data_IF_555549897300
#
_entry.id   IF_555549897300
#
_cell.length_a   1.000
_cell.length_b   1.000
_cell.length_c   1.000
_cell.angle_alpha   90.00
_cell.angle_beta   90.00
_cell.angle_gamma   90.00
#
_symmetry.space_group_name_H-M   'P 1'
#
loop_
_entity.id
_entity.type
_entity.pdbx_description
1 polymer ?
#
# COMPACT_ATOMS: atom_id res chain seq x y z
N UNK A 1 -13.91 39.71 34.02
CA UNK A 1 -14.25 40.08 32.98
C UNK A 1 -12.63 40.41 31.58
N UNK A 2 -12.07 39.69 30.88
CA UNK A 2 -12.47 38.26 29.87
C UNK A 2 -12.74 39.16 28.71
N UNK A 3 -12.17 38.91 27.61
CA UNK A 3 -12.73 39.13 26.07
C UNK A 3 -10.88 38.31 25.46
N UNK A 4 -11.11 37.34 25.54
CA UNK A 4 -11.87 36.11 24.73
C UNK A 4 -11.29 36.20 22.99
N UNK A 5 -10.77 36.43 22.69
CA UNK A 5 -10.25 36.62 21.68
C UNK A 5 -8.74 36.12 20.62
N UNK A 6 -7.62 35.51 21.56
CA UNK A 6 -7.27 34.81 21.33
C UNK A 6 -7.10 33.61 21.28
N UNK A 7 -7.95 32.68 21.24
CA UNK A 7 -7.78 31.33 21.66
C UNK A 7 -9.07 30.44 20.54
N UNK A 8 -8.22 31.78 18.69
CA UNK A 8 -9.08 30.75 17.77
C UNK A 8 -8.33 30.59 16.46
N UNK A 9 -6.92 30.40 16.81
CA UNK A 9 -6.33 31.06 14.81
C UNK A 9 -5.22 29.54 14.69
N UNK A 10 -5.39 28.63 15.68
CA UNK A 10 -5.13 27.74 14.92
C UNK A 10 -5.40 26.49 14.16
N UNK A 11 -5.77 26.78 12.62
CA UNK A 11 -6.48 25.95 11.69
C UNK A 11 -5.23 24.73 11.98
N UNK A 12 -6.43 23.48 12.31
CA UNK A 12 -5.84 22.62 12.75
C UNK A 12 -4.94 22.04 11.55
N UNK A 13 -3.60 22.12 11.57
CA UNK A 13 -2.54 22.07 11.27
C UNK A 13 -2.37 20.25 11.19
N UNK A 14 -2.41 19.24 10.05
CA UNK A 14 -1.81 18.36 10.18
C UNK A 14 -0.09 17.98 10.02
N UNK A 15 0.35 16.76 10.55
CA UNK A 15 1.73 16.77 10.43
C UNK A 15 2.43 17.17 9.24
N UNK A 16 1.99 16.70 7.82
CA UNK A 16 2.55 17.18 6.69
C UNK A 16 1.85 18.34 6.04
N UNK A 17 0.87 19.14 7.12
CA UNK A 17 1.15 20.41 6.73
C UNK A 17 2.19 21.41 7.29
N UNK A 18 2.84 20.73 8.33
CA UNK A 18 3.36 21.83 8.78
C UNK A 18 4.86 21.92 8.11
N UNK A 19 5.34 23.27 7.27
CA UNK A 19 6.55 23.05 6.83
C UNK A 19 7.55 23.45 7.17
N UNK A 20 8.18 22.99 8.92
CA UNK A 20 9.01 22.68 9.42
C UNK A 20 9.77 21.16 9.72
N UNK A 21 8.61 20.48 8.84
CA UNK A 21 9.68 18.74 8.82
C UNK A 21 10.86 18.77 8.70
N UNK A 22 11.78 19.18 8.84
CA UNK A 22 13.15 18.11 8.71
C UNK A 22 13.15 16.87 9.41
N UNK A 23 14.40 16.33 8.71
CA UNK A 23 14.22 15.16 9.43
C UNK A 23 14.87 14.83 11.09
N UNK A 24 16.17 15.56 10.75
CA UNK A 24 17.53 16.23 11.99
C UNK A 24 15.87 16.94 12.87
N UNK A 25 15.13 17.58 13.09
CA UNK A 25 14.06 18.02 13.49
C UNK A 25 13.37 16.65 14.02
N UNK A 26 12.79 16.39 13.49
CA UNK A 26 12.34 14.91 13.86
C UNK A 26 12.86 13.99 14.79
N UNK A 27 14.55 13.73 14.48
CA UNK A 27 15.20 13.04 15.14
C UNK A 27 15.61 13.24 16.50
N UNK A 28 15.60 14.61 16.61
CA UNK A 28 16.02 15.09 17.60
C UNK A 28 15.17 15.67 18.41
N UNK A 29 13.96 15.67 18.29
CA UNK A 29 12.13 15.66 19.26
C UNK A 29 11.83 14.25 19.66
N UNK A 30 12.41 13.33 18.84
CA UNK A 30 11.91 11.66 19.44
C UNK A 30 13.13 11.34 20.21
N UNK A 31 14.28 11.85 20.15
CA UNK A 31 15.59 11.34 21.25
C UNK A 31 15.28 12.29 22.27
N UNK A 32 14.88 13.79 22.43
CA UNK A 32 14.41 14.31 23.82
C UNK A 32 13.49 13.50 24.22
N UNK A 33 12.15 13.27 22.93
CA UNK A 33 10.93 12.39 24.14
C UNK A 33 11.65 11.24 24.72
N UNK A 34 12.00 10.14 24.42
CA UNK A 34 12.33 9.24 24.88
C UNK A 34 13.24 8.91 26.11
N UNK A 35 14.47 10.08 25.80
CA UNK A 35 15.04 10.67 27.10
C UNK A 35 14.17 10.89 28.48
N UNK A 36 13.44 11.14 27.96
CA UNK A 36 12.43 12.22 29.32
C UNK A 36 11.53 11.11 29.62
N UNK A 37 11.06 10.13 28.90
CA UNK A 37 10.24 8.93 28.87
C UNK A 37 10.84 7.90 30.44
N UNK A 38 12.29 7.91 29.79
CA UNK A 38 13.11 7.04 30.82
C UNK A 38 13.78 7.42 32.10
N UNK A 39 13.67 8.68 31.88
CA UNK A 39 14.41 9.44 33.21
C UNK A 39 13.31 9.81 34.32
N UNK A 40 12.19 9.42 34.47
CA UNK A 40 10.78 9.03 35.53
C UNK A 40 10.45 10.32 35.69
N UNK A 41 11.45 11.53 35.25
CA UNK A 41 10.59 12.88 35.56
C UNK A 41 8.79 12.93 35.11
N UNK A 42 7.87 13.30 36.30
CA UNK A 42 6.60 13.17 36.03
C UNK A 42 6.46 14.15 34.95
N UNK A 43 6.50 13.46 33.93
CA UNK A 43 5.44 14.18 32.10
C UNK A 43 4.02 13.25 32.90
N UNK A 44 3.15 14.38 32.80
CA UNK A 44 1.48 13.77 32.46
C UNK A 44 1.88 12.56 32.02
N UNK A 45 1.25 11.50 32.20
CA UNK A 45 0.73 10.64 31.38
C UNK A 45 0.27 11.00 29.84
N UNK A 46 1.33 11.23 28.79
CA UNK A 46 1.04 11.07 27.38
C UNK A 46 -0.19 10.38 26.85
N UNK A 47 -1.13 10.40 26.82
CA UNK A 47 -2.25 9.69 26.46
C UNK A 47 -2.46 9.30 24.49
N UNK A 48 -2.74 9.02 24.26
CA UNK A 48 -3.62 9.03 22.92
C UNK A 48 -5.16 8.36 23.24
N UNK A 49 -6.09 8.96 22.53
CA UNK A 49 -7.24 8.56 22.41
C UNK A 49 -7.35 7.63 20.66
N UNK A 50 -7.85 6.48 20.82
CA UNK A 50 -8.33 5.29 20.34
C UNK A 50 -8.96 5.83 19.23
N UNK A 51 -8.79 4.89 17.97
CA UNK A 51 -10.56 4.83 17.12
C UNK A 51 -12.17 4.18 17.87
N UNK A 52 -11.66 3.43 19.26
CA UNK A 52 -12.47 3.09 20.00
C UNK A 52 -13.05 3.76 21.29
N UNK A 53 -12.44 4.68 21.17
CA UNK A 53 -12.52 5.86 22.31
C UNK A 53 -11.82 5.26 23.50
N UNK A 54 -11.43 4.41 23.57
CA UNK A 54 -10.26 4.04 25.00
C UNK A 54 -8.70 4.87 24.65
N UNK A 55 -8.78 5.66 26.09
CA UNK A 55 -7.03 6.16 26.56
C UNK A 55 -6.03 5.40 26.87
N UNK A 56 -4.86 5.45 25.67
CA UNK A 56 -3.65 4.23 25.89
C UNK A 56 -2.84 5.15 25.90
N UNK A 57 -2.06 5.02 27.59
CA UNK A 57 -0.82 5.53 28.08
C UNK A 57 0.39 5.30 27.14
N UNK A 58 1.28 6.49 27.19
CA UNK A 58 2.52 5.67 26.69
C UNK A 58 3.74 5.68 27.32
N UNK A 59 3.77 4.55 27.12
CA UNK A 59 5.31 4.20 28.04
C UNK A 59 6.30 3.52 27.63
N UNK A 60 7.68 3.35 27.71
CA UNK A 60 8.96 2.80 27.39
C UNK A 60 8.68 1.45 26.34
N UNK A 61 7.56 1.06 27.27
CA UNK A 61 7.23 -0.82 26.53
C UNK A 61 6.90 -0.83 26.00
N UNK A 62 5.84 0.14 25.39
CA UNK A 62 4.95 0.27 23.76
C UNK A 62 5.35 1.06 22.80
N UNK A 63 6.27 1.87 23.01
CA UNK A 63 6.94 2.64 21.93
C UNK A 63 8.23 2.27 21.16
N UNK A 64 8.31 2.08 19.94
CA UNK A 64 9.66 1.98 19.18
C UNK A 64 9.98 2.34 18.15
N UNK A 65 11.49 2.34 17.70
CA UNK A 65 11.59 2.99 16.20
C UNK A 65 11.01 2.28 14.75
N UNK A 66 10.91 3.25 14.01
CA UNK A 66 10.14 2.64 13.15
C UNK A 66 11.26 3.24 12.00
N UNK A 67 12.40 2.59 10.97
CA UNK A 67 13.02 3.10 9.74
C UNK A 67 12.24 3.56 8.78
N UNK A 68 12.20 4.59 8.47
CA UNK A 68 11.04 5.42 7.31
C UNK A 68 12.07 4.36 5.95
N UNK A 69 13.69 4.12 5.56
CA UNK A 69 14.04 3.96 4.53
C UNK A 69 14.56 2.81 4.36
N UNK A 70 14.43 1.57 5.65
CA UNK A 70 14.59 0.41 5.52
C UNK A 70 16.34 0.96 6.05
N UNK A 71 17.15 0.05 5.22
CA UNK A 71 18.85 0.18 5.26
C UNK A 71 19.51 0.90 5.11
N UNK A 72 18.94 1.78 4.27
CA UNK A 72 19.54 2.93 3.70
C UNK A 72 19.84 4.28 4.39
N UNK A 73 20.84 4.35 4.28
CA UNK A 73 22.06 5.43 5.01
C UNK A 73 21.67 6.77 4.37
N UNK A 74 20.94 7.47 5.14
CA UNK A 74 21.20 7.79 7.03
C UNK A 74 19.42 7.14 7.43
N UNK A 75 20.07 6.18 8.43
CA UNK A 75 18.95 5.51 8.46
C UNK A 75 17.73 6.66 9.67
N UNK A 76 16.92 6.89 8.66
CA UNK A 76 15.61 7.69 9.67
C UNK A 76 14.77 7.13 9.94
N UNK A 77 14.18 7.45 11.48
CA UNK A 77 13.22 6.63 12.11
C UNK A 77 12.35 7.74 12.51
N UNK A 78 11.01 7.29 12.76
CA UNK A 78 9.88 7.70 13.50
C UNK A 78 9.32 7.02 14.93
N UNK A 79 9.12 7.26 16.06
CA UNK A 79 8.47 6.68 16.90
C UNK A 79 7.32 6.34 16.41
N UNK A 80 6.94 4.90 16.75
CA UNK A 80 5.51 4.56 17.02
C UNK A 80 5.37 3.73 17.96
N UNK A 81 3.76 4.32 18.40
CA UNK A 81 3.33 3.48 19.63
C UNK A 81 2.20 2.75 19.29
N UNK A 82 2.56 1.68 20.13
CA UNK A 82 2.08 0.32 20.02
C UNK A 82 0.66 -0.40 21.11
N UNK A 83 0.13 -0.91 20.21
CA UNK A 83 -0.81 -1.60 21.62
C UNK A 83 0.18 -2.43 22.64
N UNK A 84 -0.37 -2.32 24.11
CA UNK A 84 -0.15 -3.39 25.13
C UNK A 84 0.19 -5.10 24.61
N UNK A 85 -1.15 -5.22 24.13
CA UNK A 85 -1.43 -6.38 23.67
C UNK A 85 -0.63 -7.35 22.62
N UNK A 86 -0.41 -6.35 21.54
CA UNK A 86 0.24 -6.79 20.35
C UNK A 86 1.61 -5.46 20.16
N UNK A 87 2.81 -5.71 20.27
CA UNK A 87 4.01 -5.15 19.69
C UNK A 87 3.84 -4.82 18.37
N UNK A 88 3.12 -5.78 16.93
CA UNK A 88 3.05 -5.69 16.17
C UNK A 88 2.51 -4.63 15.48
N UNK A 89 1.23 -4.42 16.58
CA UNK A 89 -0.07 -3.25 16.18
C UNK A 89 0.62 -1.93 16.46
N UNK A 90 0.73 -1.15 15.09
CA UNK A 90 0.87 0.30 15.52
C UNK A 90 -0.43 1.07 15.72
N UNK A 91 -0.72 1.74 16.66
CA UNK A 91 -1.82 3.14 16.34
C UNK A 91 -1.62 4.49 16.78
N UNK A 92 -0.16 4.99 17.04
CA UNK A 92 0.02 6.16 16.41
C UNK A 92 1.28 6.41 16.09
N UNK A 93 1.98 7.86 15.55
CA UNK A 93 3.06 8.08 15.52
C UNK A 93 3.42 9.64 15.90
N UNK A 94 4.78 9.49 16.57
CA UNK A 94 5.35 10.74 17.17
C UNK A 94 6.30 11.87 16.19
N UNK A 95 4.92 13.15 16.06
CA UNK A 95 5.70 13.76 14.89
C UNK A 95 5.31 15.11 15.33
N UNK A 96 6.30 16.37 15.22
CA UNK A 96 6.35 17.62 15.79
C UNK A 96 5.65 17.49 17.48
N UNK A 97 6.34 16.77 18.14
CA UNK A 97 6.22 17.12 19.72
C UNK A 97 4.86 16.51 20.11
N UNK A 98 3.94 15.59 19.18
CA UNK A 98 2.88 15.20 19.56
C UNK A 98 2.62 13.62 18.95
N UNK A 99 2.00 13.05 19.96
CA UNK A 99 1.31 11.62 19.05
C UNK A 99 0.17 12.03 18.05
N UNK A 100 0.28 11.47 17.10
CA UNK A 100 -0.53 11.10 16.02
C UNK A 100 -1.33 10.02 15.54
N UNK A 101 -2.58 9.74 16.18
CA UNK A 101 -3.57 8.26 15.61
C UNK A 101 -3.62 8.11 14.03
N UNK A 102 -3.08 7.16 13.78
CA UNK A 102 -2.77 6.92 12.03
C UNK A 102 -3.50 7.38 11.15
N UNK A 103 -4.97 7.45 11.37
CA UNK A 103 -6.00 8.45 10.74
C UNK A 103 -5.64 9.62 10.48
N UNK A 104 -5.02 10.38 11.10
CA UNK A 104 -4.76 11.90 11.73
C UNK A 104 -3.66 12.40 10.98
N UNK A 105 -2.32 11.11 10.99
CA UNK A 105 -1.28 11.87 10.18
C UNK A 105 -1.57 11.42 8.67
N UNK A 106 -2.68 10.91 8.08
CA UNK A 106 -2.83 10.75 7.06
C UNK A 106 -3.79 11.88 6.42
N UNK A 107 -4.08 13.14 7.17
CA UNK A 107 -5.23 13.86 6.60
C UNK A 107 -4.11 15.11 6.33
N UNK A 108 -5.19 16.45 5.56
CA UNK A 108 -4.22 17.20 5.54
C UNK A 108 -5.37 18.32 5.59
N UNK A 109 -5.10 19.75 5.93
CA UNK A 109 -5.61 20.51 5.70
C UNK A 109 -5.36 21.70 4.31
N UNK A 110 -4.59 21.50 3.93
CA UNK A 110 -4.21 22.17 2.89
C UNK A 110 -4.78 21.91 1.19
N UNK A 111 -5.91 22.70 1.12
CA UNK A 111 -7.06 22.45 -0.05
C UNK A 111 -6.20 22.73 -1.24
N UNK A 112 -4.85 22.86 -1.63
CA UNK A 112 -4.35 22.94 -2.54
C UNK A 112 -3.30 21.10 -2.92
N UNK A 113 -3.43 20.72 -1.34
CA UNK A 113 -3.39 19.00 -1.58
C UNK A 113 -4.32 18.33 -1.91
N UNK A 114 -4.81 17.97 -3.35
CA UNK A 114 -5.69 17.66 -4.02
C UNK A 114 -4.85 16.55 -5.41
N UNK A 115 -5.50 15.05 -5.53
CA UNK A 115 -5.02 14.71 -6.21
C UNK A 115 -3.89 14.25 -6.37
N UNK A 116 -3.20 14.04 -7.58
CA UNK A 116 -1.98 13.15 -7.43
C UNK A 116 -0.36 13.67 -7.54
N UNK A 117 0.51 13.75 -6.00
CA UNK A 117 0.90 14.72 -6.09
C UNK A 117 2.40 14.46 -5.31
N UNK A 118 3.12 14.45 -6.19
CA UNK A 118 5.09 14.13 -5.76
C UNK A 118 5.80 14.34 -4.57
N UNK A 119 6.20 13.20 -4.26
CA UNK A 119 6.96 13.10 -2.63
C UNK A 119 8.27 14.03 -2.41
N UNK A 120 8.05 15.25 -2.09
CA UNK A 120 8.93 16.13 -1.78
C UNK A 120 9.59 16.26 -0.45
N UNK A 121 8.69 16.70 0.36
CA UNK A 121 8.68 16.54 1.69
C UNK A 121 9.20 15.33 2.93
N UNK A 122 9.41 15.80 3.76
CA UNK A 122 10.07 14.73 4.98
C UNK A 122 8.45 14.10 5.57
N UNK A 123 7.25 15.04 5.56
CA UNK A 123 6.38 14.93 6.08
C UNK A 123 5.27 13.85 4.92
N UNK A 124 5.44 14.29 3.79
CA UNK A 124 5.04 13.45 2.66
C UNK A 124 5.54 12.00 3.19
N UNK A 125 7.07 11.83 2.96
CA UNK A 125 7.57 10.38 3.40
C UNK A 125 7.15 9.95 4.11
N UNK A 126 6.59 10.57 5.26
CA UNK A 126 5.65 9.81 6.47
C UNK A 126 4.81 9.09 6.43
N UNK A 127 4.09 10.38 4.97
CA UNK A 127 2.94 9.66 4.74
C UNK A 127 2.77 8.34 3.41
N UNK A 128 3.79 8.37 3.22
CA UNK A 128 3.86 7.31 2.13
C UNK A 128 4.51 5.86 2.74
N UNK A 129 5.28 6.15 3.95
CA UNK A 129 5.85 5.25 4.52
C UNK A 129 4.56 4.57 5.35
N UNK A 130 3.48 5.51 6.28
CA UNK A 130 2.45 5.09 7.40
C UNK A 130 1.32 3.80 5.92
N UNK A 131 1.12 4.65 4.39
CA UNK A 131 0.63 3.77 3.61
C UNK A 131 1.00 2.67 3.72
N UNK A 132 2.36 2.43 2.92
CA UNK A 132 2.73 1.28 2.40
C UNK A 132 3.65 0.43 3.57
N UNK A 133 3.82 0.59 4.33
CA UNK A 133 4.55 -0.13 5.98
C UNK A 133 3.39 -0.51 6.85
N UNK A 134 2.42 0.58 7.16
CA UNK A 134 1.51 0.16 8.14
C UNK A 134 -0.09 0.09 7.88
N UNK A 135 -0.66 0.87 6.41
CA UNK A 135 -1.88 0.68 6.51
C UNK A 135 -1.71 -0.51 5.48
N UNK A 136 -1.29 -0.68 4.54
CA UNK A 136 -1.19 -1.84 3.24
C UNK A 136 -0.57 -3.00 4.27
N UNK A 137 0.85 -2.67 5.20
CA UNK A 137 1.49 -3.98 5.54
C UNK A 137 0.87 -4.23 6.55
N UNK A 138 -0.20 -3.78 7.07
CA UNK A 138 0.00 -4.52 8.76
C UNK A 138 -1.73 -4.57 8.79
N UNK A 139 -3.03 -3.13 8.15
CA UNK A 139 -4.34 -3.07 8.44
C UNK A 139 -5.04 -3.74 7.47
N UNK A 140 -4.69 -3.68 6.14
CA UNK A 140 -5.93 -4.07 4.65
C UNK A 140 -4.62 -5.19 4.41
N UNK A 141 -3.89 -5.92 4.67
CA UNK A 141 -3.03 -6.77 4.42
C UNK A 141 -4.13 -7.67 3.62
N UNK A 142 -3.55 -8.51 2.41
CA UNK A 142 -4.59 -9.40 1.47
C UNK A 142 -4.18 -10.58 2.10
N UNK A 143 -4.96 -11.46 2.97
CA UNK A 143 -4.91 -12.81 3.55
C UNK A 143 -3.68 -13.82 2.67
N UNK A 144 -4.49 -13.62 1.72
CA UNK A 144 -3.84 -14.56 0.76
C UNK A 144 -2.35 -13.76 -0.14
N UNK A 145 -1.94 -12.75 0.12
CA UNK A 145 -0.49 -12.37 -0.81
C UNK A 145 0.43 -12.43 0.17
N UNK A 146 0.98 -13.58 0.32
CA UNK A 146 2.77 -13.39 1.60
C UNK A 146 3.28 -12.16 0.80
N UNK A 147 2.69 -11.42 0.21
CA UNK A 147 3.74 -9.87 -0.26
C UNK A 147 4.23 -8.61 0.22
N UNK A 148 4.86 -8.42 0.73
CA UNK A 148 5.39 -7.04 1.57
C UNK A 148 5.83 -5.84 0.64
N UNK A 149 5.81 -5.10 0.62
CA UNK A 149 6.44 -3.96 0.01
C UNK A 149 7.60 -3.68 1.07
N UNK A 150 9.14 -3.71 0.41
CA UNK A 150 10.12 -2.61 0.93
C UNK A 150 9.95 -1.48 1.42
N UNK A 151 10.70 -0.93 2.35
CA UNK A 151 10.42 0.20 3.11
C UNK A 151 10.62 0.89 1.41
N UNK A 152 10.02 2.00 1.10
CA UNK A 152 10.17 3.11 -0.20
C UNK A 152 11.77 3.45 0.09
N UNK A 153 13.17 3.21 -0.91
CA UNK A 153 14.14 4.28 -1.11
C UNK A 153 13.73 5.60 -0.98
N UNK A 154 14.78 6.57 0.01
CA UNK A 154 14.61 8.00 -0.41
C UNK A 154 14.73 8.33 -1.73
N UNK A 155 15.55 7.76 -2.66
CA UNK A 155 15.57 8.57 -4.02
C UNK A 155 14.57 8.13 -5.44
N UNK A 156 13.72 7.07 -4.42
CA UNK A 156 12.80 6.66 -5.76
C UNK A 156 11.55 7.45 -5.57
N UNK A 157 11.13 7.91 -7.07
CA UNK A 157 9.99 8.42 -7.10
C UNK A 157 8.73 7.84 -6.46
N UNK A 158 7.35 8.40 -6.14
CA UNK A 158 6.73 8.70 -5.32
C UNK A 158 5.52 8.98 -5.52
N UNK A 159 4.13 9.22 -5.62
CA UNK A 159 3.10 10.06 -5.69
C UNK A 159 2.32 9.98 -4.83
N UNK A 160 1.72 10.39 -3.60
CA UNK A 160 0.09 10.23 -3.01
C UNK A 160 -1.04 10.76 -3.75
N UNK A 161 -1.83 10.14 -3.53
CA UNK A 161 -2.98 10.23 -4.35
C UNK A 161 -3.94 10.83 -2.90
N UNK A 162 -3.72 12.43 -3.03
CA UNK A 162 -5.21 12.84 -2.34
C UNK A 162 -6.52 13.09 -2.68
N UNK A 163 -7.36 12.62 -1.44
CA UNK A 163 -9.20 13.14 -1.89
C UNK A 163 -9.45 14.01 -0.62
N UNK A 164 -10.50 14.46 -0.56
CA UNK A 164 -11.14 14.72 0.43
C UNK A 164 -10.39 15.70 1.74
N UNK A 165 -9.19 15.76 1.62
CA UNK A 165 -8.09 16.18 2.74
C UNK A 165 -7.93 15.08 3.25
N UNK A 166 -7.61 13.69 2.39
CA UNK A 166 -7.43 12.66 3.12
C UNK A 166 -5.90 12.25 2.58
N UNK A 167 -4.95 11.16 2.67
CA UNK A 167 -3.89 10.46 1.81
C UNK A 167 -4.76 8.91 1.87
N UNK A 168 -5.57 8.70 0.85
CA UNK A 168 -6.30 7.93 -0.50
C UNK A 168 -5.55 6.48 -0.40
N UNK A 169 -3.87 6.78 -0.90
CA UNK A 169 -3.33 5.91 -1.57
C UNK A 169 -2.33 6.34 -1.98
N UNK A 170 -1.06 5.45 -2.94
CA UNK A 170 0.01 5.89 -3.68
C UNK A 170 0.78 5.19 -4.82
N UNK A 171 1.58 5.67 -5.46
CA UNK A 171 2.31 4.57 -6.22
C UNK A 171 3.91 5.03 -5.96
N UNK A 172 4.82 4.00 -6.79
CA UNK A 172 6.19 4.07 -6.99
C UNK A 172 6.32 4.19 -8.12
N UNK A 173 7.51 4.39 -8.66
CA UNK A 173 8.41 4.52 -9.89
C UNK A 173 9.62 4.02 -9.59
N UNK A 174 10.41 3.18 -10.53
CA UNK A 174 11.25 2.42 -10.49
C UNK A 174 12.04 3.77 -12.31
N UNK A 175 12.99 4.50 -11.96
CA UNK A 175 13.37 5.05 -12.64
C UNK A 175 14.47 4.61 -13.70
N UNK A 176 14.16 4.83 -14.78
CA UNK A 176 14.89 4.30 -16.30
C UNK A 176 16.23 4.74 -16.17
N UNK A 177 17.20 4.10 -15.63
CA UNK A 177 18.88 4.21 -15.10
C UNK A 177 18.86 4.16 -13.96
N UNK A 178 17.80 3.74 -13.11
CA UNK A 178 18.10 3.56 -11.78
C UNK A 178 18.66 2.03 -11.36
N UNK A 179 19.46 2.05 -10.43
CA UNK A 179 19.96 0.65 -10.07
C UNK A 179 18.81 -0.48 -9.67
N UNK A 180 18.77 -1.75 -10.05
CA UNK A 180 17.98 -2.90 -9.33
C UNK A 180 18.16 -3.13 -8.18
N UNK A 181 18.86 -2.84 -7.43
CA UNK A 181 19.60 -3.43 -6.17
C UNK A 181 21.11 -2.88 -5.77
N UNK A 182 21.65 -3.12 -4.54
CA UNK A 182 22.86 -2.48 -4.32
C UNK A 182 23.95 -3.34 -4.21
N UNK A 183 23.34 -4.27 -5.27
CA UNK A 183 24.58 -5.60 -5.30
C UNK A 183 25.41 -5.70 -6.74
N UNK A 184 23.88 -5.73 -7.64
CA UNK A 184 24.28 -5.39 -9.00
C UNK A 184 24.20 -3.93 -9.95
N UNK A 185 25.43 -4.42 -10.81
CA UNK A 185 25.68 -3.27 -11.37
C UNK A 185 24.26 -2.72 -12.59
N UNK A 186 23.22 -3.69 -12.06
CA UNK A 186 22.09 -3.72 -13.51
C UNK A 186 21.15 -2.28 -13.11
N UNK A 187 20.84 -1.65 -14.32
CA UNK A 187 19.82 -0.73 -13.92
C UNK A 187 18.77 -0.85 -14.81
N UNK A 188 17.60 -0.21 -14.68
CA UNK A 188 15.90 -0.60 -15.06
C UNK A 188 16.28 -0.08 -16.87
N UNK A 189 15.67 -0.73 -17.25
CA UNK A 189 15.65 -0.13 -18.86
C UNK A 189 14.88 1.04 -19.35
N UNK A 190 13.94 0.64 -18.86
CA UNK A 190 12.84 1.63 -18.52
C UNK A 190 11.91 2.07 -17.14
N UNK A 191 10.98 2.91 -17.33
CA UNK A 191 10.30 3.61 -16.17
C UNK A 191 9.43 2.31 -15.82
N UNK A 192 9.37 1.67 -14.73
CA UNK A 192 8.16 0.90 -14.44
C UNK A 192 7.39 1.54 -12.82
N UNK A 193 6.23 1.18 -13.00
CA UNK A 193 5.38 1.32 -11.88
C UNK A 193 5.54 0.23 -11.13
N UNK A 194 6.20 0.65 -10.05
CA UNK A 194 6.78 -0.73 -9.05
C UNK A 194 5.66 -1.09 -7.62
N UNK A 195 5.28 -0.05 -7.64
CA UNK A 195 4.00 -0.50 -6.16
C UNK A 195 2.76 0.61 -6.59
N UNK A 196 1.62 0.28 -6.73
CA UNK A 196 0.15 0.54 -6.68
C UNK A 196 -0.31 0.31 -5.17
N UNK A 197 -0.62 0.65 -4.23
CA UNK A 197 -1.94 0.64 -3.34
C UNK A 197 -3.29 2.02 -3.35
N UNK A 198 -4.57 1.56 -2.87
CA UNK A 198 -5.78 2.38 -2.36
C UNK A 198 -6.48 1.70 -1.90
N UNK A 199 -5.97 2.45 -0.47
CA UNK A 199 -7.13 2.17 0.34
C UNK A 199 -8.49 1.95 0.48
N UNK A 200 -8.82 0.48 1.20
CA UNK A 200 -9.76 -0.25 1.16
C UNK A 200 -11.36 0.67 1.01
N UNK A 201 -11.47 1.82 1.37
CA UNK A 201 -12.79 2.15 1.68
C UNK A 201 -13.19 3.11 0.63
N UNK A 202 -11.57 3.55 -0.22
CA UNK A 202 -12.02 4.20 -1.50
C UNK A 202 -11.90 3.72 -2.87
N UNK A 203 -11.52 1.98 -2.25
CA UNK A 203 -11.49 1.57 -4.27
C UNK A 203 -12.86 1.06 -4.51
N UNK A 204 -12.77 0.64 -5.82
CA UNK A 204 -14.09 0.84 -6.60
C UNK A 204 -14.49 1.92 -7.18
N UNK A 205 -13.47 3.44 -6.76
CA UNK A 205 -14.15 4.46 -7.51
C UNK A 205 -13.62 4.64 -8.60
N UNK A 206 -12.42 4.51 -9.12
CA UNK A 206 -11.57 4.29 -10.54
C UNK A 206 -10.29 4.85 -10.16
N UNK A 207 -9.65 5.16 -8.86
CA UNK A 207 -8.42 5.86 -8.57
C UNK A 207 -7.38 4.91 -9.18
N UNK A 208 -7.48 3.90 -8.97
CA UNK A 208 -6.53 3.31 -9.68
C UNK A 208 -6.24 3.07 -10.87
N UNK A 209 -6.92 3.61 -12.03
CA UNK A 209 -7.33 3.54 -13.22
C UNK A 209 -6.92 5.31 -13.59
N UNK A 210 -6.80 5.91 -12.51
CA UNK A 210 -6.28 7.35 -12.48
C UNK A 210 -4.43 7.18 -12.41
N UNK A 211 -4.32 6.33 -11.22
CA UNK A 211 -2.67 5.99 -11.10
C UNK A 211 -2.48 5.59 -12.04
N UNK A 212 -2.69 4.81 -12.93
CA UNK A 212 -2.20 4.31 -14.27
C UNK A 212 -2.08 5.38 -15.20
N UNK A 213 -3.42 6.09 -15.62
CA UNK A 213 -3.22 7.03 -16.66
C UNK A 213 -2.02 8.05 -16.16
N UNK A 214 -2.01 8.64 -15.11
CA UNK A 214 -1.07 9.50 -14.76
C UNK A 214 0.72 8.92 -14.62
N UNK A 215 0.92 7.79 -14.34
CA UNK A 215 1.72 7.11 -14.71
C UNK A 215 2.20 6.70 -15.78
N UNK A 216 1.21 6.77 -17.14
CA UNK A 216 1.42 6.66 -18.51
C UNK A 216 1.57 8.04 -19.21
N UNK A 217 1.46 8.80 -18.56
CA UNK A 217 0.93 10.51 -19.33
C UNK A 217 2.51 10.87 -18.76
N UNK A 218 3.28 10.73 -17.42
CA UNK A 218 4.13 11.24 -16.97
C UNK A 218 5.32 10.99 -17.53
N UNK A 219 5.10 9.41 -18.29
CA UNK A 219 6.42 9.01 -18.85
C UNK A 219 6.17 8.73 -20.75
N UNK A 220 5.40 9.97 -21.05
CA UNK A 220 4.85 9.94 -22.41
C UNK A 220 5.72 9.73 -23.57
N UNK A 221 7.15 10.19 -23.50
CA UNK A 221 8.17 10.48 -24.62
C UNK A 221 9.14 8.90 -24.43
N UNK A 222 8.61 8.04 -23.08
CA UNK A 222 9.20 6.57 -23.49
C UNK A 222 8.74 6.10 -24.33
N UNK A 223 9.61 5.70 -25.21
CA UNK A 223 8.88 4.07 -26.53
C UNK A 223 7.89 2.86 -25.36
N UNK A 224 8.92 2.48 -24.47
CA UNK A 224 8.09 1.32 -23.36
C UNK A 224 8.20 2.06 -22.37
N UNK A 225 7.23 1.51 -21.62
CA UNK A 225 6.74 2.01 -20.14
C UNK A 225 6.66 0.57 -18.87
N UNK A 226 6.67 -0.20 -18.05
CA UNK A 226 6.39 -0.94 -17.46
C UNK A 226 5.56 -1.13 -16.01
N UNK A 227 4.68 -2.64 -15.25
CA UNK A 227 4.67 -2.69 -14.27
C UNK A 227 5.61 -3.69 -14.16
N UNK A 228 5.90 -3.78 -12.51
CA UNK A 228 6.56 -4.09 -12.06
C UNK A 228 5.91 -5.77 -11.97
N UNK A 229 6.82 -6.99 -12.11
CA UNK A 229 6.29 -8.54 -12.59
C UNK A 229 6.36 -8.45 -10.59
N UNK A 230 5.47 -9.59 -10.18
CA UNK A 230 4.09 -10.30 -10.85
C UNK A 230 2.95 -9.08 -10.73
N UNK A 231 1.84 -8.90 -11.68
CA UNK A 231 1.10 -8.08 -11.56
C UNK A 231 0.21 -8.82 -11.16
N UNK A 232 -0.76 -7.98 -9.70
CA UNK A 232 -1.99 -8.47 -9.39
C UNK A 232 -3.36 -8.94 -10.19
N UNK A 233 -3.94 -9.55 -10.13
CA UNK A 233 -5.25 -9.83 -10.69
C UNK A 233 -6.13 -8.25 -11.07
N UNK A 234 -6.05 -8.17 -9.33
CA UNK A 234 -6.67 -6.74 -9.82
C UNK A 234 -6.28 -5.66 -10.76
N UNK A 235 -4.63 -5.54 -10.12
CA UNK A 235 -4.34 -4.69 -11.40
C UNK A 235 -4.09 -4.50 -12.56
N UNK A 236 -4.45 -5.87 -13.25
CA UNK A 236 -4.87 -6.22 -14.57
C UNK A 236 -6.02 -6.12 -14.83
N UNK A 237 -6.95 -6.20 -14.17
CA UNK A 237 -8.44 -5.61 -14.83
C UNK A 237 -8.26 -4.24 -14.79
N UNK A 238 -7.46 -3.20 -14.03
CA UNK A 238 -7.44 -2.41 -14.09
C UNK A 238 -6.49 -1.54 -15.57
N UNK A 239 -5.32 -2.56 -15.59
CA UNK A 239 -4.90 -2.05 -17.26
C UNK A 239 -5.66 -2.83 -18.56
N UNK A 240 -6.35 -3.91 -18.09
CA UNK A 240 -7.57 -3.90 -19.87
C UNK A 240 -8.44 -2.93 -19.65
N UNK A 241 -9.17 -2.17 -18.55
CA UNK A 241 -10.06 -0.69 -18.33
C UNK A 241 -8.95 -0.30 -19.47
N UNK A 242 -8.23 0.42 -19.36
CA UNK A 242 -7.08 1.55 -19.36
C UNK A 242 -6.78 1.00 -20.81
N UNK A 243 -6.54 0.10 -21.58
CA UNK A 243 -6.15 -0.08 -22.84
C UNK A 243 -7.08 -0.50 -23.82
N UNK A 244 -8.72 -0.78 -23.24
CA UNK A 244 -9.36 -0.36 -23.89
C UNK A 244 -9.75 1.04 -24.50
N UNK A 245 -9.60 1.85 -23.66
CA UNK A 245 -10.18 3.10 -23.89
C UNK A 245 -8.95 3.73 -24.49
N UNK A 246 -7.42 3.50 -24.27
CA UNK A 246 -6.27 4.25 -25.06
C UNK A 246 -5.72 2.77 -25.81
N UNK A 247 -5.63 2.73 -27.19
CA UNK A 247 -5.21 2.27 -27.73
C UNK A 247 -3.82 2.20 -28.06
N UNK A 248 -3.28 3.24 -28.01
CA UNK A 248 -1.98 3.54 -28.29
C UNK A 248 -1.10 3.44 -27.43
N UNK A 249 -1.55 3.01 -26.24
CA UNK A 249 -0.94 2.45 -24.98
C UNK A 249 -0.74 1.12 -24.97
N UNK A 250 -1.57 -0.05 -26.14
CA UNK A 250 -1.84 -1.15 -26.37
C UNK A 250 -0.17 -2.09 -26.24
N UNK A 251 0.35 -1.62 -27.48
CA UNK A 251 1.78 -1.64 -27.83
C UNK A 251 3.22 -1.35 -27.12
N UNK A 252 2.68 -0.26 -25.96
CA UNK A 252 3.34 0.28 -24.69
C UNK A 252 3.70 -0.03 -23.53
N UNK A 253 2.34 -0.62 -23.15
CA UNK A 253 2.64 -1.07 -21.30
C UNK A 253 2.90 -2.56 -21.56
N UNK A 254 4.21 -2.77 -20.22
CA UNK A 254 4.57 -4.18 -20.32
C UNK A 254 4.34 -4.55 -19.10
N UNK A 255 4.91 -5.94 -18.64
CA UNK A 255 4.90 -6.38 -17.21
C UNK A 255 6.21 -6.79 -17.52
N UNK A 256 7.32 -6.27 -16.13
CA UNK A 256 8.31 -6.15 -16.17
C UNK A 256 8.85 -6.95 -14.88
N UNK A 257 9.77 -8.09 -15.49
CA UNK A 257 10.85 -8.18 -14.39
C UNK A 257 12.45 -7.99 -14.32
N UNK A 258 12.40 -7.31 -13.55
CA UNK A 258 13.38 -6.58 -13.26
C UNK A 258 14.99 -7.02 -14.29
N UNK A 259 16.11 -6.21 -14.50
CA UNK A 259 15.98 -4.91 -15.07
C UNK A 259 15.14 -4.87 -16.26
N UNK A 260 14.76 -5.24 -16.60
CA UNK A 260 13.51 -4.99 -18.14
C UNK A 260 14.26 -5.33 -18.90
N UNK A 261 14.70 -6.45 -19.84
CA UNK A 261 15.89 -6.44 -20.81
C UNK A 261 14.72 -7.21 -21.83
N UNK A 262 14.70 -7.08 -23.18
CA UNK A 262 13.59 -7.75 -23.71
C UNK A 262 13.43 -8.79 -23.66
N UNK A 263 14.20 -9.79 -23.46
CA UNK A 263 13.77 -10.76 -22.34
C UNK A 263 12.40 -10.73 -21.45
N UNK A 264 12.59 -10.02 -20.31
CA UNK A 264 12.41 -9.88 -19.18
C UNK A 264 11.38 -9.18 -18.81
N UNK A 265 10.36 -8.49 -20.30
CA UNK A 265 9.47 -7.91 -20.53
C UNK A 265 8.56 -8.71 -21.19
N UNK A 266 6.90 -8.71 -20.91
CA UNK A 266 6.11 -9.32 -21.43
C UNK A 266 4.86 -7.90 -22.07
N UNK A 267 4.06 -8.13 -23.31
CA UNK A 267 2.99 -6.96 -23.39
C UNK A 267 2.26 -7.05 -22.67
N UNK A 268 1.16 -6.41 -22.10
CA UNK A 268 0.39 -6.58 -20.96
C UNK A 268 -1.41 -6.86 -21.58
N UNK A 269 -1.27 -5.79 -22.82
CA UNK A 269 -2.29 -6.19 -23.70
C UNK A 269 -1.78 -7.74 -24.66
N UNK A 270 -1.22 -8.04 -24.78
CA UNK A 270 -0.93 -9.52 -25.13
C UNK A 270 -1.40 -9.99 -24.61
N UNK A 271 -1.18 -10.63 -23.62
CA UNK A 271 -1.38 -11.41 -22.04
C UNK A 271 -2.95 -11.31 -22.08
N UNK A 272 -3.16 -10.18 -21.61
CA UNK A 272 -5.05 -10.10 -21.66
C UNK A 272 -5.62 -11.32 -22.72
N UNK A 273 -5.12 -10.84 -24.27
CA UNK A 273 -5.75 -11.28 -25.05
C UNK A 273 -5.63 -12.84 -25.33
N UNK A 274 -4.77 -13.11 -24.47
CA UNK A 274 -3.80 -14.83 -24.67
C UNK A 274 -4.56 -15.79 -22.95
N UNK A 275 -5.46 -14.85 -22.59
CA UNK A 275 -5.65 -15.40 -21.45
C UNK A 275 -4.64 -15.34 -20.41
N UNK A 276 -3.79 -15.45 -20.41
CA UNK A 276 -2.36 -15.65 -19.25
C UNK A 276 -2.30 -14.91 -18.26
N UNK A 277 -3.00 -14.39 -17.43
CA UNK A 277 -3.44 -13.94 -16.40
C UNK A 277 -3.84 -14.26 -15.33
N UNK A 278 -2.96 -14.40 -14.17
CA UNK A 278 -3.87 -14.70 -12.72
C UNK A 278 -5.41 -14.48 -12.70
N UNK A 279 -6.35 -15.45 -12.19
CA UNK A 279 -7.13 -15.31 -12.56
C UNK A 279 -8.14 -14.89 -13.97
N UNK A 280 -8.23 -16.11 -14.63
CA UNK A 280 -9.56 -15.87 -15.23
C UNK A 280 -10.77 -15.39 -15.14
N UNK A 281 -11.11 -14.00 -15.89
CA UNK A 281 -12.23 -13.31 -15.50
C UNK A 281 -12.40 -12.32 -16.68
N UNK A 282 -12.40 -13.14 -18.04
CA UNK A 282 -13.24 -12.51 -19.10
C UNK A 282 -14.52 -12.62 -19.47
N UNK A 283 -15.54 -11.87 -18.76
CA UNK A 283 -16.61 -11.58 -18.99
C UNK A 283 -16.59 -11.49 -20.85
N UNK A 284 -17.17 -12.49 -21.17
CA UNK A 284 -17.69 -12.61 -22.84
C UNK A 284 -18.58 -11.33 -22.90
N UNK A 285 -18.32 -10.04 -22.99
CA UNK A 285 -18.78 -9.56 -24.10
C UNK A 285 -18.76 -9.21 -25.44
N UNK A 286 -18.81 -10.36 -25.96
CA UNK A 286 -19.26 -10.56 -27.46
C UNK A 286 -20.39 -10.43 -28.11
N UNK A 287 -20.43 -9.13 -28.71
CA UNK A 287 -21.87 -8.88 -29.29
C UNK A 287 -22.58 -9.65 -29.76
N UNK A 288 -23.62 -10.20 -29.78
CA UNK A 288 -24.39 -11.42 -30.71
C UNK A 288 -25.69 -10.61 -30.79
N UNK A 289 -25.78 -9.16 -31.77
CA UNK A 289 -27.46 -9.39 -32.14
C UNK A 289 -28.08 -10.48 -32.55
N UNK A 290 -29.12 -11.02 -32.23
CA UNK A 290 -30.45 -11.28 -32.58
C UNK A 290 -31.79 -10.95 -32.32
N UNK A 291 -32.29 -10.66 -33.21
CA UNK A 291 -34.05 -9.97 -33.17
C UNK A 291 -34.85 -11.10 -32.82
N UNK A 292 -35.83 -11.08 -32.10
CA UNK A 292 -36.99 -11.66 -31.93
C UNK A 292 -37.14 -13.08 -31.55
N UNK A 293 -38.05 -13.81 -31.14
CA UNK A 293 -39.42 -14.25 -30.67
C UNK A 293 -40.09 -14.10 -29.44
N UNK A 294 -40.97 -13.55 -28.79
CA UNK A 294 -41.64 -13.38 -28.10
C UNK A 294 -42.57 -14.96 -28.00
N UNK A 295 -42.78 -15.99 -26.85
CA UNK A 295 -43.74 -16.40 -26.59
C UNK A 295 -43.96 -16.53 -24.99
N UNK A 296 -44.85 -16.22 -24.72
CA UNK A 296 -45.39 -16.47 -23.20
C UNK A 296 -46.29 -17.52 -22.90
N UNK A 297 -45.82 -17.49 -21.21
CA UNK A 297 -47.22 -18.60 -20.56
C UNK A 297 -47.15 -19.80 -20.40
N UNK A 298 -46.75 -20.63 -19.51
CA UNK A 298 -47.79 -20.22 -17.52
C UNK A 298 -47.17 -22.21 -17.22
N UNK A 299 -47.32 -20.98 -15.63
CA UNK A 299 -47.56 -22.45 -14.65
C UNK A 299 -46.59 -23.28 -14.26
N UNK A 300 -46.76 -23.82 -13.23
CA UNK A 300 -47.27 -23.71 -11.86
C UNK A 300 -46.81 -24.54 -10.47
N UNK A 301 -46.89 -23.90 -9.40
CA UNK A 301 -46.46 -24.51 -8.28
C UNK A 301 -46.08 -25.79 -8.19
N UNK A 302 -45.12 -25.99 -7.13
CA UNK A 302 -45.50 -27.21 -5.86
C UNK A 302 -44.34 -27.13 -4.40
N UNK A 303 -44.56 -26.94 -3.48
CA UNK A 303 -43.70 -26.91 -2.50
C UNK A 303 -44.16 -28.10 -1.72
N UNK A 304 -43.18 -28.81 -1.29
CA UNK A 304 -43.33 -29.80 -0.31
C UNK A 304 -42.16 -30.38 0.56
N UNK A 305 -41.40 -30.86 1.62
CA UNK A 305 -40.56 -30.39 2.53
C UNK A 305 -40.37 -32.08 2.77
N UNK A 306 -39.49 -32.32 2.97
CA UNK A 306 -38.72 -33.14 4.00
C UNK A 306 -37.18 -33.43 3.98
N UNK A 307 -36.23 -32.80 4.90
CA UNK A 307 -35.87 -33.45 6.64
C UNK A 307 -35.35 -33.99 6.39
N UNK A 308 -33.66 -34.59 6.74
CA UNK A 308 -32.48 -34.77 7.38
C UNK A 308 -32.83 -36.24 7.28
N UNK A 309 -31.24 -36.50 6.84
CA UNK A 309 -30.18 -37.97 7.61
C UNK A 309 -29.25 -37.43 7.89
N UNK A 310 -28.42 -37.67 8.67
CA UNK A 310 -26.97 -37.28 9.42
C UNK A 310 -26.81 -38.86 8.51
N UNK A 311 -24.99 -38.28 8.40
CA UNK A 311 -23.72 -39.53 8.49
C UNK A 311 -22.86 -39.01 9.91
N UNK A 312 -22.40 -39.83 10.63
CA UNK A 312 -21.08 -39.63 11.45
C UNK A 312 -20.29 -40.38 11.07
N UNK A 313 -18.92 -40.21 11.34
CA UNK A 313 -17.90 -41.11 11.09
C UNK A 313 -16.72 -40.83 11.71
N UNK A 314 -16.31 -40.17 13.09
CA UNK A 314 -15.20 -40.26 13.72
C UNK A 314 -14.51 -41.81 13.53
N UNK A 315 -13.16 -42.00 13.99
CA UNK A 315 -12.52 -42.64 14.55
C UNK A 315 -10.88 -42.05 14.41
N UNK A 316 -10.25 -41.55 15.43
CA UNK A 316 -9.12 -41.01 16.10
C UNK A 316 -7.61 -41.97 15.38
N UNK A 317 -6.88 -41.54 15.50
CA UNK A 317 -5.47 -42.04 16.74
C UNK A 317 -4.28 -41.35 16.63
N UNK A 318 -3.57 -41.06 16.98
CA UNK A 318 -2.65 -40.37 18.02
C UNK A 318 -0.89 -40.43 17.43
N UNK A 319 -0.65 -39.24 17.44
CA UNK A 319 1.22 -39.51 18.03
C UNK A 319 1.64 -37.96 18.17
N UNK A 320 2.35 -37.23 18.96
CA UNK A 320 3.80 -37.29 19.54
C UNK A 320 4.33 -36.19 18.89
N UNK A 321 4.87 -34.93 19.53
CA UNK A 321 5.85 -34.00 19.76
C UNK A 321 6.20 -32.78 18.75
N UNK A 322 7.15 -32.07 18.47
CA UNK A 322 7.21 -30.66 18.62
C UNK A 322 8.12 -29.85 17.38
N UNK A 323 7.43 -29.12 16.78
CA UNK A 323 8.73 -28.70 15.44
C UNK A 323 8.63 -27.20 15.60
N UNK A 324 9.36 -26.81 15.38
CA UNK A 324 9.99 -25.25 15.64
C UNK A 324 9.41 -24.01 15.06
N UNK A 325 9.82 -22.69 15.95
CA UNK A 325 9.62 -21.51 15.55
C UNK A 325 9.62 -21.38 14.20
N UNK A 326 9.10 -21.53 12.90
CA UNK A 326 9.13 -21.01 11.42
C UNK A 326 9.35 -19.58 11.65
N UNK A 327 10.46 -19.01 11.65
CA UNK A 327 10.73 -17.72 10.99
C UNK A 327 9.93 -17.66 9.65
N UNK A 328 9.20 -15.99 9.29
CA UNK A 328 8.57 -15.99 8.74
C UNK A 328 9.85 -15.37 7.27
N UNK A 329 10.42 -16.72 6.20
CA UNK A 329 11.47 -15.87 5.25
C UNK A 329 11.00 -14.64 4.79
N UNK A 330 11.63 -13.62 4.93
CA UNK A 330 12.36 -12.34 3.75
C UNK A 330 12.24 -13.29 2.98
N UNK A 331 11.15 -12.35 1.67
CA UNK A 331 11.25 -12.43 -0.11
C UNK A 331 12.18 -11.50 -0.46
N UNK A 332 13.44 -12.23 -0.04
CA UNK A 332 14.55 -12.49 -1.28
C UNK A 332 14.08 -13.72 -2.08
N UNK A 333 13.81 -13.94 -3.25
CA UNK A 333 13.79 -15.51 -3.80
C UNK A 333 14.38 -15.31 -5.04
N UNK A 334 15.60 -16.09 -5.20
CA UNK A 334 16.67 -16.57 -6.40
C UNK A 334 16.23 -17.68 -6.88
N UNK A 335 16.94 -17.98 -8.11
CA UNK A 335 17.89 -19.09 -8.83
C UNK A 335 16.56 -19.62 -9.59
N UNK A 336 17.02 -19.94 -10.42
CA UNK A 336 17.40 -21.13 -11.42
C UNK A 336 18.82 -21.12 -12.40
N UNK A 337 19.82 -22.16 -11.64
CA UNK A 337 20.76 -22.73 -12.59
C UNK A 337 20.00 -23.20 -13.61
N UNK A 338 21.00 -22.88 -14.86
CA UNK A 338 20.79 -23.99 -16.37
C UNK A 338 22.36 -23.64 -16.96
N UNK A 339 23.14 -24.61 -16.26
CA UNK A 339 24.41 -25.29 -17.00
C UNK A 339 24.34 -26.43 -17.99
N UNK A 340 25.43 -26.87 -19.05
CA UNK A 340 25.87 -27.38 -20.38
C UNK A 340 25.07 -26.41 -21.16
N UNK A 341 26.02 -25.88 -22.21
CA UNK A 341 27.23 -26.82 -22.83
C UNK A 341 28.56 -26.33 -22.26
#
# INVERSE_FOLDING_TARGET
METGAERSRFSECYPVDVPSLDYNTMRTSAEKYLSNLESHFPLKNDSVLLPDGEELDVTHANVSRLLLFGDDDPAYSVLALHTPEDKAKVVALYLHGKWWALNDALKTACTSRSGLITVESPGERVVLFLLSQIIFGILERPINEGIYFAPHPAKEIAKILWQDGEAIGFYSVKKKGSLCDRYTSECYQLPVLDTVFVRKHWRRRGFALWILGDFCSSFSKEETVGISSPISANMYQVCSKYLIVHESQRDRLYEVEAPGNWSQRRNVWLNLQLGSCPGNYMQQNTIDGKNKKKKTASCQKNAQNCEREDFDASVDDSDGNPEPQRMARRKRVWSKQCGRD
#
